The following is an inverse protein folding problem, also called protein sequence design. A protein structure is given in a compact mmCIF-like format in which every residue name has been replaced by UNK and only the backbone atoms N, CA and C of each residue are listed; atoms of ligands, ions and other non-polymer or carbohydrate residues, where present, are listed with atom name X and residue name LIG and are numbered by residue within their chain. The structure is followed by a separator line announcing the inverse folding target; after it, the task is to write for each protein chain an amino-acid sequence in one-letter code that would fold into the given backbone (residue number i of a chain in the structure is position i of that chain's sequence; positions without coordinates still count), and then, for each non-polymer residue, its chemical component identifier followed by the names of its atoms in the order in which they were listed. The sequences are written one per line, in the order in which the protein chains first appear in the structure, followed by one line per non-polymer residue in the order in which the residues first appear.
data_IF_475269318871
#
_entry.id   IF_475269318871
#
_cell.length_a   1.000
_cell.length_b   1.000
_cell.length_c   1.000
_cell.angle_alpha   90.00
_cell.angle_beta   90.00
_cell.angle_gamma   90.00
#
_symmetry.space_group_name_H-M   'P 1'
#
loop_
_entity.id
_entity.type
_entity.pdbx_description
1 polymer ?
#
# COMPACT_ATOMS: atom_id res chain seq x y z
N UNK A 1 -11.39 15.28 7.77
CA UNK A 1 -10.10 14.25 8.08
C UNK A 1 -8.79 14.23 7.34
N UNK A 2 -8.26 14.48 6.95
CA UNK A 2 -6.99 14.53 6.42
C UNK A 2 -6.43 13.50 5.07
N UNK A 3 -7.01 12.41 4.86
CA UNK A 3 -7.50 11.52 4.25
C UNK A 3 -8.63 11.72 2.98
N UNK A 4 -9.75 11.94 3.95
CA UNK A 4 -10.49 12.32 3.03
C UNK A 4 -11.64 11.12 2.61
N UNK A 5 -11.86 9.83 3.66
CA UNK A 5 -12.79 9.09 3.52
C UNK A 5 -13.83 9.13 4.66
N UNK A 6 -14.73 7.94 4.55
CA UNK A 6 -15.82 7.81 5.57
C UNK A 6 -14.92 7.00 6.80
N UNK A 7 -15.56 7.81 7.85
CA UNK A 7 -14.84 7.05 9.07
C UNK A 7 -15.03 5.56 9.60
N UNK A 8 -16.21 5.15 9.07
CA UNK A 8 -16.53 3.72 9.31
C UNK A 8 -15.99 2.89 8.51
N UNK A 9 -15.15 3.19 7.69
CA UNK A 9 -14.06 2.49 6.66
C UNK A 9 -12.71 2.37 6.97
N UNK A 10 -12.57 2.84 8.32
CA UNK A 10 -11.27 2.86 8.63
C UNK A 10 -10.03 1.81 8.87
N UNK A 11 -10.90 0.54 8.96
CA UNK A 11 -10.73 -0.73 9.37
C UNK A 11 -10.30 -1.46 8.04
N UNK A 12 -11.82 -1.25 7.02
CA UNK A 12 -11.25 -1.29 5.76
C UNK A 12 -9.74 -0.95 5.15
N UNK A 13 -10.16 0.56 5.31
CA UNK A 13 -8.65 1.50 4.28
C UNK A 13 -7.59 0.42 4.97
N UNK A 14 -7.53 0.16 6.26
CA UNK A 14 -5.76 -0.18 6.79
C UNK A 14 -5.68 -1.62 6.13
N UNK A 15 -6.38 -2.51 6.19
CA UNK A 15 -6.32 -3.62 5.52
C UNK A 15 -5.63 -3.60 4.08
N UNK A 16 -6.53 -2.49 3.40
CA UNK A 16 -6.33 -1.95 2.18
C UNK A 16 -4.95 -2.02 1.67
N UNK A 17 -4.61 -1.07 2.70
CA UNK A 17 -3.05 -0.59 2.39
C UNK A 17 -2.13 -1.83 2.72
N UNK A 18 -2.00 -2.72 3.50
CA UNK A 18 -1.83 -4.06 3.28
C UNK A 18 -1.60 -4.77 2.49
N UNK A 19 -3.09 -4.84 1.55
CA UNK A 19 -3.48 -5.98 0.64
C UNK A 19 -3.14 -5.31 -0.49
N UNK A 20 -2.72 -4.36 -0.58
CA UNK A 20 -1.96 -3.70 -2.03
C UNK A 20 -0.12 -3.52 -1.95
N UNK A 21 0.19 -3.27 -0.18
CA UNK A 21 1.31 -3.24 -0.28
C UNK A 21 1.93 -2.27 0.00
N UNK A 22 1.25 -1.37 -0.07
CA UNK A 22 1.18 0.76 0.50
C UNK A 22 2.01 0.44 1.76
N UNK A 23 1.38 -0.77 2.59
CA UNK A 23 2.28 -0.56 4.31
C UNK A 23 2.45 -2.04 4.25
N UNK A 24 4.46 -2.21 4.48
CA UNK A 24 4.29 -3.38 4.67
C UNK A 24 4.13 -3.82 6.13
N UNK A 25 3.55 -5.00 6.33
CA UNK A 25 4.02 -5.29 7.95
C UNK A 25 5.12 -6.13 8.50
N UNK A 26 5.57 -5.62 9.56
CA UNK A 26 7.00 -6.10 9.83
C UNK A 26 7.20 -5.99 11.23
N UNK A 27 8.00 -6.75 11.91
CA UNK A 27 8.63 -6.88 13.41
C UNK A 27 10.13 -6.92 13.09
N UNK A 28 11.13 -6.31 14.40
CA UNK A 28 12.14 -6.56 14.38
C UNK A 28 11.81 -7.41 15.46
N UNK A 29 12.90 -8.63 15.68
CA UNK A 29 13.48 -9.60 16.24
C UNK A 29 14.56 -9.20 17.22
N UNK A 30 14.21 -8.50 18.38
CA UNK A 30 15.93 -8.26 19.02
C UNK A 30 16.00 -6.91 19.14
N UNK A 31 17.67 -6.96 18.53
CA UNK A 31 18.35 -5.34 18.88
C UNK A 31 18.86 -5.06 17.74
N UNK A 32 18.78 -6.09 16.22
CA UNK A 32 19.83 -6.27 15.30
C UNK A 32 18.61 -6.13 14.56
N UNK A 33 19.16 -5.03 13.87
CA UNK A 33 18.67 -4.19 12.79
C UNK A 33 18.35 -5.04 11.56
N UNK A 34 18.77 -5.90 11.19
CA UNK A 34 19.00 -6.96 9.73
C UNK A 34 18.04 -8.22 10.28
N UNK A 35 17.25 -8.02 11.81
CA UNK A 35 16.88 -8.96 11.40
C UNK A 35 15.39 -9.00 11.78
N UNK A 36 14.70 -8.49 10.46
CA UNK A 36 13.66 -7.88 10.08
C UNK A 36 12.33 -9.34 9.51
N UNK A 37 11.52 -9.58 10.64
CA UNK A 37 10.62 -10.40 10.00
C UNK A 37 9.42 -9.89 9.18
N UNK A 38 9.25 -10.01 8.26
CA UNK A 38 7.33 -9.52 7.12
C UNK A 38 6.39 -10.61 8.02
N UNK A 39 5.75 -10.09 8.47
CA UNK A 39 4.32 -10.73 9.30
C UNK A 39 3.59 -10.86 8.41
N UNK A 40 3.30 -10.31 7.27
CA UNK A 40 2.34 -10.79 6.60
C UNK A 40 2.86 -10.80 5.22
N UNK A 41 2.78 -11.96 4.87
CA UNK A 41 2.88 -12.30 3.24
C UNK A 41 1.57 -12.44 2.88
N UNK A 42 1.82 -12.40 1.39
CA UNK A 42 0.35 -11.97 0.39
C UNK A 42 0.53 -13.02 -0.58
N UNK A 43 -0.66 -13.81 -0.76
CA UNK A 43 -0.25 -14.53 -1.63
C UNK A 43 -1.78 -13.45 -3.13
N UNK A 44 -1.20 -13.33 -4.04
CA UNK A 44 -2.11 -12.28 -5.49
C UNK A 44 -2.58 -10.65 -4.83
N UNK A 45 -1.49 -9.91 -4.31
CA UNK A 45 -1.38 -8.67 -3.55
C UNK A 45 -2.42 -8.12 -4.58
N UNK A 46 -3.08 -7.31 -4.43
CA UNK A 46 -3.93 -5.93 -5.03
C UNK A 46 -3.24 -4.95 -5.43
N UNK A 47 -3.40 -4.44 -6.88
CA UNK A 47 -3.20 -3.29 -7.51
C UNK A 47 -3.33 -2.18 -6.85
N UNK A 48 -2.39 -1.15 -6.48
CA UNK A 48 -2.76 0.25 -5.62
C UNK A 48 -3.67 1.12 -5.87
N UNK A 49 -4.21 1.05 -6.85
CA UNK A 49 -5.60 1.64 -7.76
C UNK A 49 -6.83 1.59 -6.57
N UNK A 50 -6.90 0.42 -6.05
CA UNK A 50 -7.60 -0.06 -5.02
C UNK A 50 -7.45 0.99 -3.61
N UNK A 51 -6.29 0.86 -3.55
CA UNK A 51 -6.04 1.58 -2.02
C UNK A 51 -6.18 3.10 -2.32
N UNK A 52 -5.38 3.99 -3.75
CA UNK A 52 -5.74 5.34 -4.21
C UNK A 52 -7.32 5.59 -4.26
N UNK A 53 -7.58 5.28 -4.92
CA UNK A 53 -9.62 5.49 -5.61
C UNK A 53 -10.18 5.29 -4.38
N UNK A 54 -9.69 5.11 -3.22
CA UNK A 54 -10.58 5.41 -1.78
C UNK A 54 -10.64 6.70 -1.05
N UNK A 55 -9.02 6.72 -1.32
CA UNK A 55 -8.97 8.06 -0.62
C UNK A 55 -9.38 9.74 -1.48
N UNK A 56 -9.89 10.32 -0.92
CA UNK A 56 -9.94 11.88 -1.65
C UNK A 56 -8.67 12.83 -1.72
N UNK A 57 -7.68 12.34 -0.89
CA UNK A 57 -6.47 12.92 -1.28
C UNK A 57 -5.48 12.68 -2.55
N UNK A 58 -5.68 11.90 -2.95
CA UNK A 58 -5.41 11.21 -4.75
C UNK A 58 -6.75 10.97 -5.36
N UNK A 59 -7.59 12.01 -5.29
CA UNK A 59 -8.38 12.23 -6.33
C UNK A 59 -8.20 13.22 -7.52
N UNK A 60 -7.18 13.98 -7.56
CA UNK A 60 -6.54 14.69 -8.57
C UNK A 60 -5.39 13.47 -9.31
N UNK A 61 -5.21 12.26 -9.45
CA UNK A 61 -4.72 11.28 -10.08
C UNK A 61 -6.26 10.93 -10.74
N UNK A 62 -6.71 10.80 -10.84
CA UNK A 62 -8.09 10.50 -10.95
C UNK A 62 -8.75 10.94 -12.45
N UNK A 63 -8.84 12.52 -12.19
CA UNK A 63 -9.32 13.64 -12.53
C UNK A 63 -9.11 15.35 -12.25
N UNK A 64 -9.27 15.73 -13.42
CA UNK A 64 -10.17 15.41 -14.73
C UNK A 64 -10.02 14.44 -15.69
N UNK A 65 -8.66 14.19 -15.79
CA UNK A 65 -7.76 13.27 -16.72
C UNK A 65 -6.69 12.37 -15.83
N UNK A 66 -7.29 11.11 -15.86
CA UNK A 66 -5.96 9.91 -14.61
C UNK A 66 -4.43 10.32 -15.42
N UNK A 67 -3.76 10.34 -13.72
CA UNK A 67 -2.30 10.50 -14.43
C UNK A 67 -1.83 9.13 -14.45
N UNK A 68 -1.86 8.48 -15.39
CA UNK A 68 -1.51 7.31 -15.84
C UNK A 68 0.09 6.69 -15.39
N UNK A 69 0.73 7.85 -15.94
CA UNK A 69 1.64 7.20 -15.90
C UNK A 69 2.70 7.79 -14.26
N UNK A 70 1.85 8.45 -12.91
CA UNK A 70 2.22 9.00 -11.83
C UNK A 70 1.61 7.48 -11.10
N UNK A 71 0.49 6.62 -11.36
CA UNK A 71 -0.01 5.61 -11.01
C UNK A 71 0.82 4.40 -11.27
N UNK A 72 1.57 4.56 -12.56
CA UNK A 72 2.33 3.18 -12.90
C UNK A 72 3.64 3.40 -12.22
N UNK A 73 4.05 4.50 -11.62
CA UNK A 73 5.12 4.69 -10.69
C UNK A 73 5.26 4.47 -9.38
N UNK A 74 4.10 4.93 -8.49
CA UNK A 74 3.36 4.60 -7.66
C UNK A 74 3.64 3.20 -7.57
N UNK A 75 3.17 2.23 -8.42
CA UNK A 75 3.02 1.07 -8.55
C UNK A 75 3.99 0.13 -8.34
N UNK A 76 5.23 0.73 -9.47
CA UNK A 76 6.53 0.43 -9.51
C UNK A 76 7.35 0.62 -8.17
N UNK A 77 7.10 1.31 -7.52
CA UNK A 77 7.57 1.53 -5.94
C UNK A 77 7.50 0.85 -5.29
N UNK A 78 5.82 0.82 -5.17
CA UNK A 78 5.51 -0.51 -4.29
C UNK A 78 5.88 -1.95 -4.81
N UNK A 79 6.42 -2.54 -5.93
CA UNK A 79 6.48 -3.54 -6.02
C UNK A 79 7.79 -3.59 -6.23
N UNK A 80 8.90 -2.98 -6.00
CA UNK A 80 10.35 -3.00 -5.96
C UNK A 80 10.43 -3.05 -4.75
N UNK A 81 9.50 -2.67 -3.66
CA UNK A 81 9.95 -2.27 -1.67
C UNK A 81 9.60 -4.00 -1.79
N UNK A 82 8.09 -4.34 -1.95
CA UNK A 82 7.76 -5.73 -2.00
C UNK A 82 8.41 -7.06 -2.57
N UNK A 83 9.27 -6.81 -3.39
CA UNK A 83 9.72 -7.59 -3.66
C UNK A 83 11.16 -7.44 -2.24
N UNK A 84 11.96 -6.41 -2.57
CA UNK A 84 13.21 -6.15 -1.81
C UNK A 84 12.94 -7.09 -0.48
N UNK A 85 11.26 -6.79 0.25
CA UNK A 85 11.39 -7.30 1.75
C UNK A 85 10.79 -8.78 1.69
N UNK A 86 10.72 -9.26 0.18
CA UNK A 86 9.92 -10.62 -0.08
C UNK A 86 8.59 -10.55 0.02
N UNK A 87 7.95 -9.80 0.17
CA UNK A 87 6.47 -9.43 1.03
C UNK A 87 5.48 -10.52 -0.08
N UNK A 88 5.48 -10.89 -1.11
CA UNK A 88 4.51 -11.71 -2.13
C UNK A 88 5.26 -12.94 -1.90
N UNK A 89 4.29 -14.08 -2.21
CA UNK A 89 4.26 -15.63 -1.70
C UNK A 89 4.80 -16.30 -3.03
#
# INVERSE_FOLDING_TARGET
TGWRFSSEKTVELAKLAVETGVFVLWELRGSNFNNINITKKLRGRKPVTEYLKTQGRFRHLFRPEIKQDVIDKIQRDIDEKCKRFGVDL
#
